data_IF_440814595770
#
_entry.id   IF_440814595770
#
_cell.length_a   1.000
_cell.length_b   1.000
_cell.length_c   1.000
_cell.angle_alpha   90.00
_cell.angle_beta   90.00
_cell.angle_gamma   90.00
#
_symmetry.space_group_name_H-M   'P 1'
#
loop_
_entity.id
_entity.type
_entity.pdbx_description
1 polymer ?
#
# COMPACT_ATOMS: atom_id res chain seq x y z
N UNK A 1 -11.76 -9.63 -12.17
CA UNK A 1 -12.22 -8.99 -10.96
C UNK A 1 -10.97 -7.93 -10.73
N UNK A 2 -10.90 -6.63 -10.40
CA UNK A 2 -10.34 -5.42 -10.94
C UNK A 2 -9.44 -5.66 -9.50
N UNK A 3 -8.28 -5.11 -9.36
CA UNK A 3 -7.20 -5.02 -7.71
C UNK A 3 -7.07 -3.74 -7.89
N UNK A 4 -7.62 -2.56 -8.58
CA UNK A 4 -6.86 -1.52 -8.86
C UNK A 4 -5.89 -1.41 -8.86
N UNK A 5 -4.78 -2.50 -8.94
CA UNK A 5 -3.64 -1.80 -9.79
C UNK A 5 -3.69 -1.29 -10.65
N UNK A 6 -2.58 -0.24 -11.28
CA UNK A 6 -2.40 0.21 -12.89
C UNK A 6 -1.25 -0.54 -13.28
N UNK A 7 -1.18 -1.18 -14.76
CA UNK A 7 0.26 -1.48 -15.44
C UNK A 7 1.02 -0.39 -15.44
N UNK A 8 2.48 -0.35 -15.51
CA UNK A 8 3.24 1.00 -15.82
C UNK A 8 3.65 0.76 -17.28
N UNK A 9 4.30 1.54 -17.38
CA UNK A 9 4.87 2.01 -18.75
C UNK A 9 6.59 0.50 -19.35
N UNK A 10 6.57 0.35 -17.95
CA UNK A 10 8.13 -0.62 -18.29
C UNK A 10 7.17 -2.38 -17.95
N UNK A 11 5.72 -2.45 -17.52
CA UNK A 11 4.96 -3.65 -17.73
C UNK A 11 4.32 -4.02 -16.31
N UNK A 12 5.37 -3.75 -15.34
CA UNK A 12 4.92 -4.00 -13.86
C UNK A 12 3.34 -3.41 -13.44
N UNK A 13 2.71 -4.19 -12.52
CA UNK A 13 1.74 -3.80 -11.52
C UNK A 13 1.85 -2.73 -10.33
N UNK A 14 1.45 -1.43 -10.72
CA UNK A 14 1.18 -0.33 -9.71
C UNK A 14 0.05 -0.42 -8.44
N UNK A 15 0.10 -0.79 -7.36
CA UNK A 15 -1.15 0.75 -6.53
C UNK A 15 -0.54 1.22 -5.50
N UNK A 16 -1.02 2.77 -5.45
CA UNK A 16 -0.41 3.68 -5.07
C UNK A 16 -1.76 4.32 -4.27
N UNK A 17 -1.69 4.27 -2.79
CA UNK A 17 -2.57 4.69 -1.93
C UNK A 17 -2.30 5.45 -0.68
N UNK A 18 -2.59 6.96 -0.41
CA UNK A 18 -2.69 7.61 0.61
C UNK A 18 -3.06 6.92 2.13
N UNK A 19 -2.79 7.08 2.79
CA UNK A 19 -2.98 6.75 4.30
C UNK A 19 -3.50 7.79 4.84
N UNK A 20 -4.56 7.95 4.59
CA UNK A 20 -5.03 10.19 5.03
C UNK A 20 -5.36 9.29 6.95
N UNK A 21 -4.83 10.37 7.61
CA UNK A 21 -5.67 9.98 8.92
C UNK A 21 -6.98 11.09 8.65
N UNK A 22 -7.72 11.88 8.26
CA UNK A 22 -8.49 12.69 8.01
C UNK A 22 -9.28 12.32 6.71
N UNK A 23 -10.40 11.65 6.47
CA UNK A 23 -10.99 11.60 5.01
C UNK A 23 -10.60 12.60 3.90
N UNK A 24 -10.62 12.55 2.82
CA UNK A 24 -10.17 13.40 1.89
C UNK A 24 -9.19 14.81 1.92
N UNK A 25 -8.39 14.45 2.83
CA UNK A 25 -7.37 15.11 3.69
C UNK A 25 -6.58 15.53 1.89
N UNK A 26 -6.20 14.24 1.25
CA UNK A 26 -4.75 13.94 0.69
C UNK A 26 -3.63 14.30 1.27
N UNK A 27 -3.44 13.75 2.29
CA UNK A 27 -2.18 13.93 3.55
C UNK A 27 -2.18 12.55 4.17
N UNK A 28 -0.82 12.10 4.18
CA UNK A 28 -0.78 11.18 5.09
C UNK A 28 1.11 10.27 4.45
N UNK A 29 1.05 9.48 4.96
CA UNK A 29 2.01 8.62 4.36
C UNK A 29 1.58 7.66 3.06
N UNK A 30 2.56 7.52 2.08
CA UNK A 30 1.98 6.92 0.77
C UNK A 30 2.59 5.03 1.14
N UNK A 31 1.69 4.54 0.75
CA UNK A 31 1.49 2.94 0.70
C UNK A 31 1.74 3.03 -0.96
N UNK A 32 2.70 2.50 -1.13
CA UNK A 32 2.87 1.64 -2.54
C UNK A 32 3.11 0.62 -2.65
N UNK A 33 2.71 -0.27 -3.43
CA UNK A 33 2.91 -1.73 -3.78
C UNK A 33 3.10 -1.94 -5.43
N UNK A 34 4.66 -2.70 -5.88
CA UNK A 34 4.71 -2.62 -7.38
C UNK A 34 4.82 -3.95 -7.43
N UNK A 35 4.22 -4.85 -8.02
CA UNK A 35 4.39 -6.56 -8.45
C UNK A 35 4.80 -6.77 -9.56
N UNK A 36 6.16 -7.05 -9.78
CA UNK A 36 6.97 -7.36 -11.36
C UNK A 36 5.85 -7.79 -11.91
N UNK A 37 6.33 -7.73 -13.66
CA UNK A 37 5.61 -7.71 -15.22
C UNK A 37 5.14 -9.60 -15.03
N UNK A 38 6.54 -10.41 -14.26
CA UNK A 38 6.30 -11.97 -14.79
C UNK A 38 5.86 -12.14 -13.17
N UNK A 39 5.32 -11.74 -12.38
CA UNK A 39 4.05 -12.13 -11.05
C UNK A 39 4.72 -13.32 -10.07
N UNK A 40 6.03 -13.06 -10.21
CA UNK A 40 7.24 -13.99 -9.51
C UNK A 40 7.97 -12.90 -8.16
N UNK A 41 7.48 -12.08 -8.10
CA UNK A 41 8.23 -11.16 -6.91
C UNK A 41 7.26 -9.71 -6.34
N UNK A 42 7.35 -9.13 -5.49
CA UNK A 42 6.62 -7.42 -5.38
C UNK A 42 7.81 -6.86 -4.31
N UNK A 43 7.22 -5.47 -4.54
CA UNK A 43 7.73 -4.57 -3.40
C UNK A 43 6.78 -3.58 -2.74
N UNK A 44 7.07 -3.70 -1.63
CA UNK A 44 5.66 -2.74 -0.76
C UNK A 44 6.60 -1.77 -0.06
N UNK A 45 6.05 -0.55 0.03
CA UNK A 45 6.92 0.37 1.01
C UNK A 45 5.90 1.22 1.43
N UNK A 46 6.11 2.28 2.75
CA UNK A 46 5.49 3.19 3.00
C UNK A 46 6.67 4.22 3.10
N UNK A 47 6.01 5.50 3.08
CA UNK A 47 6.74 6.58 2.57
C UNK A 47 6.32 7.92 3.34
N UNK A 48 6.91 8.77 2.93
CA UNK A 48 6.30 10.16 3.00
C UNK A 48 5.18 10.45 1.76
N UNK A 49 4.46 11.34 1.90
CA UNK A 49 3.27 11.48 0.64
C UNK A 49 4.37 12.01 -0.51
N UNK A 50 5.37 12.49 -0.57
CA UNK A 50 6.68 12.96 -2.00
C UNK A 50 6.94 11.58 -2.39
N UNK A 51 7.08 10.28 -1.60
CA UNK A 51 7.68 8.85 -2.21
C UNK A 51 9.04 8.96 -1.68
N UNK A 52 10.02 9.60 -0.98
CA UNK A 52 10.74 9.80 -0.63
C UNK A 52 11.82 9.36 0.26
N UNK A 53 10.90 9.33 1.70
CA UNK A 53 11.55 8.42 3.02
C UNK A 53 10.52 7.62 3.08
N UNK A 54 11.46 6.77 3.60
CA UNK A 54 10.68 5.57 4.67
C UNK A 54 9.91 5.86 5.60
N UNK A 55 9.26 5.36 6.12
CA UNK A 55 8.43 5.49 7.30
C UNK A 55 7.78 4.51 8.14
N UNK A 56 8.26 4.11 9.18
CA UNK A 56 7.98 3.42 10.22
C UNK A 56 6.85 3.82 10.54
N UNK A 57 5.07 3.57 10.25
CA UNK A 57 3.80 3.58 11.19
C UNK A 57 3.58 2.57 11.75
N UNK A 58 4.78 1.90 12.26
CA UNK A 58 4.19 0.78 13.33
C UNK A 58 4.99 1.17 14.85
N UNK A 59 6.00 2.53 14.46
CA UNK A 59 6.66 2.92 15.96
C UNK A 59 6.03 3.33 16.60
N UNK A 60 4.67 4.28 16.67
CA UNK A 60 4.01 4.89 17.37
C UNK A 60 2.35 4.60 17.57
N UNK A 61 1.93 4.17 18.45
CA UNK A 61 0.70 4.26 18.83
C UNK A 61 -0.45 5.38 18.04
N UNK A 62 0.01 6.61 18.04
CA UNK A 62 -0.30 7.66 17.50
C UNK A 62 -0.67 7.33 16.27
N UNK A 63 0.00 6.58 15.50
CA UNK A 63 -0.15 6.09 13.88
C UNK A 63 -1.64 4.99 13.88
N UNK A 64 -2.62 4.63 15.06
CA UNK A 64 -3.84 3.65 14.86
C UNK A 64 -4.38 4.19 13.94
N UNK A 65 -5.02 4.66 13.26
CA UNK A 65 -5.62 5.97 12.37
C UNK A 65 -5.06 5.11 10.65
N UNK A 66 -3.99 5.48 10.60
CA UNK A 66 -2.92 5.22 9.85
C UNK A 66 -2.70 3.33 9.69
N UNK A 67 -2.27 2.68 10.82
CA UNK A 67 -2.08 1.27 10.91
C UNK A 67 -3.65 0.63 10.55
N UNK A 68 -4.67 1.02 10.89
CA UNK A 68 -6.04 0.44 10.59
C UNK A 68 -6.46 0.65 9.20
N UNK A 69 -5.84 1.98 8.74
CA UNK A 69 -6.31 2.05 6.85
C UNK A 69 -5.11 1.13 6.17
N UNK A 70 -3.88 1.21 6.74
CA UNK A 70 -3.30 0.02 6.49
C UNK A 70 -3.64 -1.44 6.11
N UNK A 71 -4.20 -1.95 7.72
CA UNK A 71 -4.37 -3.32 7.39
C UNK A 71 -5.70 -3.24 6.65
N UNK A 72 -6.71 -2.45 6.14
CA UNK A 72 -8.06 -2.41 5.51
C UNK A 72 -7.65 -2.65 4.18
N UNK A 73 -6.40 -2.10 3.77
CA UNK A 73 -6.04 -2.41 2.38
C UNK A 73 -5.27 -3.77 2.28
N UNK A 74 -5.03 -4.19 3.11
CA UNK A 74 -4.27 -5.13 3.10
C UNK A 74 -4.98 -6.41 2.82
N UNK A 75 -5.92 -6.64 3.91
CA UNK A 75 -6.92 -7.62 4.31
C UNK A 75 -7.95 -7.42 2.65
N UNK A 76 -8.41 -6.21 2.47
CA UNK A 76 -8.71 -6.07 0.83
C UNK A 76 -8.33 -7.01 -0.24
N UNK A 77 -6.52 -6.79 -0.41
CA UNK A 77 -6.45 -7.44 -1.09
C UNK A 77 -5.89 -9.08 -1.04
N UNK A 78 -5.98 -9.38 0.15
CA UNK A 78 -5.87 -10.75 0.74
C UNK A 78 -7.14 -11.70 0.24
N UNK A 79 -8.51 -10.72 0.49
CA UNK A 79 -9.66 -11.62 0.44
C UNK A 79 -9.77 -11.23 -1.00
N UNK A 80 -9.31 -10.50 -2.32
CA UNK A 80 -9.00 -11.18 -3.53
C UNK A 80 -8.16 -11.96 -4.20
N UNK A 81 -7.45 -12.64 -3.13
CA UNK A 81 -6.86 -13.94 -3.72
C UNK A 81 -5.14 -12.82 -3.90
N UNK A 82 -5.00 -11.61 -3.63
CA UNK A 82 -3.74 -11.13 -3.98
C UNK A 82 -2.33 -11.41 -3.46
N UNK A 83 -2.53 -11.47 -1.88
CA UNK A 83 -1.95 -11.59 -1.07
C UNK A 83 -2.32 -12.98 -0.37
N UNK A 84 -1.38 -13.71 -0.02
CA UNK A 84 -2.12 -14.37 1.76
C UNK A 84 -1.22 -14.01 2.35
N UNK A 85 -1.22 -13.88 3.74
CA UNK A 85 -0.88 -14.00 5.20
C UNK A 85 -0.05 -15.10 5.04
N UNK A 86 1.10 -15.05 5.70
CA UNK A 86 2.03 -16.21 6.42
C UNK A 86 1.86 -15.62 7.73
N UNK A 87 1.65 -17.07 8.01
CA UNK A 87 1.86 -17.68 9.65
C UNK A 87 2.82 -18.00 9.93
#
# INVERSE_FOLDING_TARGET
MDTTFMKNKIGNFELSRILEQVPNSGDGPLLKIIVNSDLTGFKLSITDKAGLRHINIFKSPENKMIQDKFYFQMNALVDRGVFKKAN
#
